data_IF_336040894352
#
_entry.id   IF_336040894352
#
_cell.length_a   1.000
_cell.length_b   1.000
_cell.length_c   1.000
_cell.angle_alpha   90.00
_cell.angle_beta   90.00
_cell.angle_gamma   90.00
#
_symmetry.space_group_name_H-M   'P 1'
#
loop_
_entity.id
_entity.type
_entity.pdbx_description
1 polymer ?
#
# COMPACT_ATOMS: atom_id res chain seq x y z
N UNK A 1 32.58 -64.21 -52.68
CA UNK A 1 32.13 -64.13 -51.25
C UNK A 1 33.01 -62.96 -50.47
N UNK A 2 32.20 -61.43 -50.78
CA UNK A 2 32.68 -60.10 -50.31
C UNK A 2 32.97 -60.48 -48.80
N UNK A 3 34.01 -59.68 -48.62
CA UNK A 3 34.00 -58.60 -47.70
C UNK A 3 33.56 -58.33 -46.41
N UNK A 4 34.29 -58.49 -45.51
CA UNK A 4 34.28 -57.96 -44.39
C UNK A 4 33.99 -57.07 -44.02
N UNK A 5 33.15 -56.12 -43.81
CA UNK A 5 33.10 -54.99 -43.12
C UNK A 5 33.15 -54.35 -41.81
N UNK A 6 34.40 -53.61 -41.59
CA UNK A 6 34.98 -53.00 -39.93
C UNK A 6 33.49 -52.41 -39.44
N UNK A 7 33.51 -52.41 -38.81
CA UNK A 7 32.42 -51.44 -37.73
C UNK A 7 33.04 -50.20 -37.63
N UNK A 8 32.75 -48.86 -37.77
CA UNK A 8 32.99 -47.90 -37.03
C UNK A 8 32.90 -47.38 -35.59
N UNK A 9 33.74 -48.28 -35.01
CA UNK A 9 33.24 -47.93 -33.08
C UNK A 9 34.70 -46.59 -32.88
N UNK A 10 33.70 -45.29 -33.20
CA UNK A 10 34.29 -44.32 -32.76
C UNK A 10 33.01 -42.61 -33.17
N UNK A 11 32.76 -42.19 -31.90
CA UNK A 11 32.82 -40.88 -31.79
C UNK A 11 31.47 -41.36 -31.35
N UNK A 12 30.89 -41.33 -29.82
CA UNK A 12 30.25 -40.54 -28.56
C UNK A 12 31.36 -40.91 -28.15
N UNK A 13 31.21 -39.63 -26.40
CA UNK A 13 30.52 -38.58 -26.74
C UNK A 13 31.26 -37.05 -26.47
N UNK A 14 31.21 -36.32 -26.81
CA UNK A 14 31.48 -34.36 -26.13
C UNK A 14 30.74 -34.00 -26.39
N UNK A 15 29.77 -33.96 -25.47
CA UNK A 15 29.00 -32.56 -25.06
C UNK A 15 28.88 -32.84 -23.71
N UNK A 16 29.84 -32.44 -22.66
CA UNK A 16 30.07 -32.26 -21.70
C UNK A 16 30.12 -30.51 -21.22
N UNK A 17 29.85 -29.99 -21.65
CA UNK A 17 30.14 -28.43 -21.43
C UNK A 17 29.05 -27.20 -21.02
N UNK A 18 27.98 -28.42 -21.74
CA UNK A 18 26.24 -27.25 -21.58
C UNK A 18 25.97 -27.22 -20.24
N UNK A 19 25.87 -27.80 -19.48
CA UNK A 19 25.79 -27.89 -17.88
C UNK A 19 26.22 -26.62 -16.75
N UNK A 20 27.27 -25.90 -17.11
CA UNK A 20 27.95 -24.76 -16.44
C UNK A 20 27.56 -23.61 -16.67
N UNK A 21 26.87 -23.41 -18.19
CA UNK A 21 26.60 -22.11 -18.23
C UNK A 21 25.01 -22.12 -18.40
N UNK A 22 24.24 -23.35 -17.87
CA UNK A 22 23.10 -23.46 -17.63
C UNK A 22 22.65 -23.04 -15.95
N UNK A 23 23.39 -23.23 -15.15
CA UNK A 23 23.83 -23.22 -13.96
C UNK A 23 23.65 -21.58 -13.40
N UNK A 24 24.61 -20.75 -14.19
CA UNK A 24 24.60 -19.62 -13.68
C UNK A 24 23.18 -18.89 -14.87
N UNK A 25 22.87 -19.45 -15.59
CA UNK A 25 22.09 -18.54 -16.55
C UNK A 25 20.37 -19.02 -15.42
N UNK A 26 20.37 -20.10 -14.91
CA UNK A 26 19.07 -20.57 -13.97
C UNK A 26 19.69 -19.23 -12.72
N UNK A 27 20.59 -19.52 -12.22
CA UNK A 27 20.65 -18.03 -10.86
C UNK A 27 20.18 -16.98 -11.27
N UNK A 28 20.86 -16.75 -12.27
CA UNK A 28 20.32 -15.31 -13.03
C UNK A 28 18.84 -14.89 -13.26
N UNK A 29 18.21 -16.16 -14.50
CA UNK A 29 16.68 -16.09 -14.35
C UNK A 29 15.73 -16.18 -12.69
N UNK A 30 16.24 -16.83 -12.28
CA UNK A 30 15.95 -17.03 -10.44
C UNK A 30 16.09 -15.58 -9.44
N UNK A 31 17.12 -15.14 -9.96
CA UNK A 31 17.27 -13.85 -8.92
C UNK A 31 16.34 -12.64 -9.84
N UNK A 32 16.29 -12.44 -10.98
CA UNK A 32 15.30 -11.63 -11.78
C UNK A 32 13.94 -11.83 -11.19
N UNK A 33 13.20 -12.88 -11.17
CA UNK A 33 12.08 -13.31 -10.54
C UNK A 33 12.00 -13.11 -9.76
N UNK A 34 12.97 -13.52 -8.56
CA UNK A 34 12.24 -13.10 -7.40
C UNK A 34 12.51 -11.54 -6.93
N UNK A 35 13.18 -10.81 -7.91
CA UNK A 35 13.43 -9.47 -7.10
C UNK A 35 12.14 -8.87 -7.79
N UNK A 36 11.63 -9.58 -9.15
CA UNK A 36 10.46 -9.14 -9.69
C UNK A 36 9.26 -9.32 -9.15
N UNK A 37 9.18 -10.05 -8.08
CA UNK A 37 8.72 -11.03 -7.47
C UNK A 37 8.42 -9.97 -6.26
N UNK A 38 9.47 -9.63 -5.61
CA UNK A 38 9.10 -8.96 -4.44
C UNK A 38 8.95 -7.44 -4.72
N UNK A 39 9.51 -7.02 -5.73
CA UNK A 39 8.79 -5.30 -6.28
C UNK A 39 7.24 -5.81 -6.26
N UNK A 40 6.60 -6.78 -7.26
CA UNK A 40 5.31 -6.96 -7.45
C UNK A 40 4.33 -6.86 -5.73
N UNK A 41 4.83 -7.96 -5.11
CA UNK A 41 4.45 -7.62 -3.89
C UNK A 41 4.90 -6.77 -2.83
N UNK A 42 5.92 -6.09 -2.67
CA UNK A 42 5.68 -4.41 -2.16
C UNK A 42 4.93 -3.56 -2.73
N UNK A 43 4.64 -3.25 -4.34
CA UNK A 43 3.52 -2.61 -4.62
C UNK A 43 2.47 -3.17 -4.45
N UNK A 44 1.87 -4.04 -4.50
CA UNK A 44 0.08 -4.49 -4.21
C UNK A 44 -0.20 -4.62 -2.54
N UNK A 45 0.92 -4.54 -2.11
CA UNK A 45 1.28 -4.54 -0.39
C UNK A 45 0.74 -2.75 0.12
N UNK A 46 1.57 -1.92 -0.25
CA UNK A 46 1.50 -0.74 -0.41
C UNK A 46 -0.17 -0.57 -0.78
N UNK A 47 -0.47 -0.82 -2.07
CA UNK A 47 -1.83 -0.78 -2.59
C UNK A 47 -2.90 -1.07 -1.73
N UNK A 48 -2.73 -2.45 -1.36
CA UNK A 48 -3.63 -2.41 0.18
C UNK A 48 -3.56 -2.35 1.21
N UNK A 49 -2.79 -1.54 1.87
CA UNK A 49 -2.81 -0.62 2.57
C UNK A 49 -3.47 0.80 2.49
N UNK A 50 -2.94 0.99 1.25
CA UNK A 50 -4.05 2.79 1.38
C UNK A 50 -4.89 2.48 0.71
N UNK A 51 -5.94 1.25 0.22
CA UNK A 51 -7.25 1.12 -0.41
C UNK A 51 -7.71 0.76 1.39
N UNK A 52 -7.16 0.16 1.97
CA UNK A 52 -7.62 0.19 3.66
C UNK A 52 -7.47 1.27 4.62
N UNK A 53 -6.37 2.21 4.56
CA UNK A 53 -5.92 3.09 5.21
C UNK A 53 -6.82 4.44 5.26
N UNK A 54 -6.93 4.81 3.72
CA UNK A 54 -7.45 5.55 2.98
C UNK A 54 -8.81 6.32 3.30
N UNK A 55 -9.83 5.07 3.19
CA UNK A 55 -11.07 5.79 3.82
C UNK A 55 -11.22 5.64 5.12
N UNK A 56 -10.61 4.68 6.39
CA UNK A 56 -10.31 5.22 7.36
C UNK A 56 -9.86 6.55 8.07
N UNK A 57 -8.71 7.39 7.46
CA UNK A 57 -8.37 8.24 7.37
C UNK A 57 -9.32 9.52 7.01
N UNK A 58 -9.90 9.55 6.69
CA UNK A 58 -10.97 10.42 5.34
C UNK A 58 -12.27 10.17 6.54
N UNK A 59 -12.85 9.12 6.66
CA UNK A 59 -13.68 8.90 7.98
C UNK A 59 -13.76 10.12 9.31
N UNK A 60 -12.12 9.24 9.64
CA UNK A 60 -11.72 9.84 11.00
C UNK A 60 -11.41 11.59 11.15
N UNK A 61 -10.73 11.97 9.89
CA UNK A 61 -10.47 13.33 10.06
C UNK A 61 -11.80 14.44 9.67
N UNK A 62 -12.90 13.54 8.56
CA UNK A 62 -13.92 14.21 8.31
C UNK A 62 -14.94 14.14 9.93
N UNK A 63 -14.94 13.05 10.35
CA UNK A 63 -15.65 13.03 11.98
C UNK A 63 -15.26 14.19 12.97
N UNK A 64 -14.20 14.16 12.77
CA UNK A 64 -13.05 14.99 13.81
C UNK A 64 -13.29 16.45 13.43
N UNK A 65 -13.37 16.71 11.84
CA UNK A 65 -13.43 18.26 11.41
C UNK A 65 -15.22 18.81 11.91
N UNK A 66 -15.83 17.22 11.77
CA UNK A 66 -17.55 17.73 12.00
C UNK A 66 -18.05 18.03 13.98
N UNK A 67 -16.94 17.45 14.72
CA UNK A 67 -17.28 17.38 16.04
C UNK A 67 -17.40 18.95 16.39
N UNK A 68 -16.32 20.20 15.84
CA UNK A 68 -16.66 21.02 16.53
C UNK A 68 -18.09 21.70 16.37
N UNK A 69 -18.53 21.84 14.77
CA UNK A 69 -19.93 21.98 14.45
C UNK A 69 -21.02 21.63 15.22
N UNK A 70 -20.95 20.40 15.21
CA UNK A 70 -22.12 19.33 15.86
C UNK A 70 -21.89 19.72 17.07
N UNK A 71 -21.13 20.29 18.19
CA UNK A 71 -21.44 20.44 20.04
C UNK A 71 -21.81 21.79 19.71
N UNK A 72 -21.05 22.74 18.77
CA UNK A 72 -22.10 24.24 18.73
C UNK A 72 -23.32 24.26 18.63
N UNK A 73 -23.81 23.48 17.79
CA UNK A 73 -25.11 23.45 17.49
C UNK A 73 -25.99 22.57 18.68
N UNK A 74 -25.50 21.59 19.44
CA UNK A 74 -26.22 20.99 20.43
C UNK A 74 -26.09 22.04 21.49
N UNK A 75 -24.94 23.26 21.83
CA UNK A 75 -25.04 23.89 23.06
C UNK A 75 -25.98 24.60 22.76
N UNK A 76 -25.87 25.25 21.21
CA UNK A 76 -27.14 26.28 21.10
C UNK A 76 -28.54 25.67 21.23
N UNK A 77 -28.93 24.76 20.93
CA UNK A 77 -30.50 24.14 21.39
C UNK A 77 -30.47 23.25 22.92
N UNK A 78 -29.36 23.28 23.33
CA UNK A 78 -29.63 22.75 25.10
C UNK A 78 -29.86 24.56 25.43
N UNK A 79 -29.10 25.40 25.07
CA UNK A 79 -28.96 26.78 25.72
C UNK A 79 -30.75 27.28 25.63
N UNK A 80 -31.16 26.76 24.77
CA UNK A 80 -32.86 27.17 24.52
C UNK A 80 -33.96 26.27 26.30
N UNK A 81 -33.35 24.91 26.32
CA UNK A 81 -33.96 24.21 27.07
C UNK A 81 -33.98 24.13 28.53
N UNK A 82 -32.43 24.64 29.06
CA UNK A 82 -32.11 24.55 30.29
C UNK A 82 -30.79 25.16 30.78
N UNK A 83 -30.48 26.39 31.29
CA UNK A 83 -29.10 27.05 31.55
C UNK A 83 -27.85 26.10 31.90
N UNK A 84 -28.47 24.95 32.90
CA UNK A 84 -27.79 24.41 33.81
C UNK A 84 -27.01 23.01 32.42
N UNK A 85 -27.99 22.35 32.09
CA UNK A 85 -27.08 21.71 30.78
C UNK A 85 -26.21 22.55 30.19
N UNK A 86 -26.42 23.54 29.69
CA UNK A 86 -25.80 24.72 29.00
C UNK A 86 -24.33 24.80 29.77
N UNK A 87 -23.88 25.13 30.38
CA UNK A 87 -22.73 25.64 31.06
C UNK A 87 -22.26 24.44 31.60
N UNK A 88 -22.95 22.61 31.16
CA UNK A 88 -22.04 21.60 31.20
C UNK A 88 -21.64 20.79 30.03
N UNK A 89 -22.41 21.20 28.98
CA UNK A 89 -22.06 21.51 27.42
C UNK A 89 -20.86 21.68 27.01
N UNK A 90 -21.24 23.46 27.43
CA UNK A 90 -19.66 24.32 27.27
C UNK A 90 -18.34 23.43 27.93
N UNK A 91 -18.54 23.16 29.09
CA UNK A 91 -17.28 22.95 29.52
C UNK A 91 -16.49 21.34 28.84
N UNK A 92 -17.47 20.67 28.79
CA UNK A 92 -17.06 19.63 27.36
C UNK A 92 -17.02 20.05 26.29
N UNK A 93 -17.67 20.80 25.81
CA UNK A 93 -16.60 21.41 23.92
C UNK A 93 -15.58 22.29 24.24
N UNK A 94 -15.55 23.13 25.05
CA UNK A 94 -14.12 23.29 25.14
C UNK A 94 -12.92 22.89 25.62
N UNK A 95 -13.55 21.41 25.97
CA UNK A 95 -12.34 20.77 26.01
C UNK A 95 -11.96 19.59 25.02
N UNK A 96 -12.51 19.61 24.07
CA UNK A 96 -12.32 18.85 22.51
C UNK A 96 -11.01 19.44 21.71
N UNK A 97 -9.96 18.54 21.76
CA UNK A 97 -8.78 19.44 21.10
C UNK A 97 -8.59 19.53 19.78
N UNK A 98 -8.57 20.95 19.18
CA UNK A 98 -8.14 21.22 17.66
C UNK A 98 -7.14 20.31 16.98
N UNK A 99 -6.02 19.23 18.30
CA UNK A 99 -4.62 18.94 17.96
C UNK A 99 -4.41 18.12 19.12
N UNK A 100 -4.14 17.07 18.63
CA UNK A 100 -4.06 15.81 19.45
C UNK A 100 -2.79 15.11 19.26
N UNK A 101 -1.51 15.25 20.60
CA UNK A 101 -0.37 15.26 20.11
C UNK A 101 -0.32 13.43 20.79
N UNK A 102 -0.27 12.65 19.89
CA UNK A 102 0.06 10.98 20.01
C UNK A 102 1.79 10.87 19.40
N UNK A 103 2.14 10.27 20.42
CA UNK A 103 3.65 9.26 20.16
C UNK A 103 4.75 10.93 19.55
N UNK A 104 4.14 11.78 20.10
CA UNK A 104 5.23 13.13 19.65
C UNK A 104 4.61 13.70 18.74
N UNK A 105 3.71 13.22 17.48
CA UNK A 105 3.07 13.57 16.42
C UNK A 105 1.78 14.65 16.86
N UNK A 106 1.76 15.37 16.27
CA UNK A 106 1.00 16.13 16.31
C UNK A 106 -0.26 16.27 14.87
N UNK A 107 -1.26 15.25 15.20
CA UNK A 107 -2.60 14.70 14.66
C UNK A 107 -3.36 16.11 14.62
N UNK A 108 -3.68 16.60 13.63
CA UNK A 108 -4.84 17.06 13.04
C UNK A 108 -6.20 16.52 12.07
N UNK A 109 -7.40 17.37 12.22
CA UNK A 109 -8.05 16.49 11.45
C UNK A 109 -7.69 16.91 9.36
N UNK A 110 -7.32 17.58 9.45
CA UNK A 110 -6.92 18.36 8.50
C UNK A 110 -5.77 17.07 7.76
N UNK A 111 -4.66 16.86 8.56
CA UNK A 111 -3.53 15.53 8.24
C UNK A 111 -4.18 14.85 8.24
N UNK A 112 -4.96 13.86 8.85
CA UNK A 112 -5.44 12.86 8.82
C UNK A 112 -6.38 12.61 7.24
N UNK A 113 -7.06 13.91 6.81
CA UNK A 113 -7.77 13.72 5.00
C UNK A 113 -6.60 14.00 3.90
N UNK A 114 -5.58 15.05 4.77
CA UNK A 114 -4.39 14.78 3.69
C UNK A 114 -4.15 13.67 3.09
N UNK A 115 -3.24 12.92 4.41
CA UNK A 115 -2.96 11.59 4.16
C UNK A 115 -3.49 10.44 3.70
N UNK A 116 -4.64 10.53 3.74
CA UNK A 116 -5.79 9.93 3.23
C UNK A 116 -5.74 9.65 1.90
N UNK A 117 -6.04 11.22 1.19
CA UNK A 117 -6.05 11.33 -0.30
C UNK A 117 -4.58 11.09 -0.73
N UNK A 118 -3.48 11.52 0.10
CA UNK A 118 -2.42 10.99 -0.76
C UNK A 118 -2.19 9.54 -0.54
N UNK A 119 -3.38 8.73 0.24
CA UNK A 119 -2.64 7.66 -0.11
C UNK A 119 -3.69 6.81 -1.32
N UNK A 120 -4.86 7.49 -1.19
CA UNK A 120 -6.04 7.03 -2.89
C UNK A 120 -4.90 7.43 -3.72
N UNK A 121 -3.97 8.70 -3.94
CA UNK A 121 -3.17 9.19 -5.05
C UNK A 121 -1.92 8.11 -5.23
N UNK A 122 -1.40 7.38 -4.26
CA UNK A 122 -0.29 6.42 -4.52
C UNK A 122 -1.37 5.27 -4.89
N UNK A 123 -2.29 4.68 -4.47
CA UNK A 123 -3.09 3.93 -4.83
C UNK A 123 -3.09 3.68 -6.37
N UNK A 124 -3.89 5.05 -7.08
CA UNK A 124 -4.38 5.02 -8.30
C UNK A 124 -3.12 5.22 -9.17
N UNK A 125 -1.97 6.17 -9.05
CA UNK A 125 -1.02 6.17 -9.39
C UNK A 125 -0.07 4.62 -10.00
N UNK A 126 -0.24 3.87 -9.08
CA UNK A 126 0.21 2.61 -9.11
C UNK A 126 -0.62 1.92 -9.90
N UNK A 127 -1.69 1.38 -9.66
CA UNK A 127 -2.83 1.14 -10.25
C UNK A 127 -2.40 1.54 -12.37
N UNK A 128 -2.45 2.60 -12.29
CA UNK A 128 -2.18 3.43 -13.66
C UNK A 128 -0.35 2.84 -14.06
N UNK A 129 0.48 2.72 -13.47
CA UNK A 129 1.69 2.10 -13.85
C UNK A 129 1.66 1.03 -14.18
N UNK A 130 1.06 0.10 -13.13
CA UNK A 130 0.88 -0.96 -13.51
C UNK A 130 0.37 -1.70 -14.65
N UNK A 131 -0.67 -0.52 -15.28
CA UNK A 131 -1.49 -1.09 -16.45
C UNK A 131 -0.75 -0.73 -17.75
N UNK A 132 0.00 0.42 -17.45
CA UNK A 132 1.19 0.98 -18.37
C UNK A 132 2.22 -0.25 -18.74
N UNK A 133 2.66 -0.50 -17.98
CA UNK A 133 3.67 -2.26 -18.39
C UNK A 133 2.97 -3.04 -18.13
N UNK A 134 1.81 -3.84 -17.69
CA UNK A 134 1.26 -4.57 -18.16
C UNK A 134 0.79 -4.61 -19.80
N UNK A 135 0.59 -3.50 -20.19
CA UNK A 135 0.59 -3.22 -22.08
C UNK A 135 1.70 -3.31 -22.55
N UNK A 136 2.99 -3.24 -22.11
CA UNK A 136 4.40 -3.51 -23.22
C UNK A 136 4.91 -4.97 -22.72
N UNK A 137 4.31 -5.65 -22.29
CA UNK A 137 4.82 -6.93 -21.58
C UNK A 137 4.03 -7.85 -22.57
#
# INVERSE_FOLDING_TARGET
>A
MDTRTPLPASQQPIAMSSRQNTSAAAGLRLLRTAIGAACYFVFYFVQQLAELFAPLLLIAGAAWAALPALVKTLTRTAASADPQAHDAIASVANAIPEELTLAGHVLTASGLICDGLVLMAVAAGGATLAMLVGRKL
#
